data_IF_719862369691
#
_entry.id   IF_719862369691
#
_cell.length_a   1.000
_cell.length_b   1.000
_cell.length_c   1.000
_cell.angle_alpha   90.00
_cell.angle_beta   90.00
_cell.angle_gamma   90.00
#
_symmetry.space_group_name_H-M   'P 1'
#
loop_
_entity.id
_entity.type
_entity.pdbx_description
1 polymer ?
#
# COMPACT_ATOMS: atom_id res chain seq x y z
N UNK A 1 11.29 4.17 -9.88
CA UNK A 1 9.73 4.31 -10.30
C UNK A 1 8.60 5.31 -9.48
N UNK A 2 8.48 3.99 -8.68
CA UNK A 2 7.18 4.51 -7.78
C UNK A 2 7.52 5.90 -7.05
N UNK A 3 8.64 6.26 -6.98
CA UNK A 3 9.01 7.26 -5.85
C UNK A 3 9.27 8.47 -7.24
N UNK A 4 9.43 8.61 -8.11
CA UNK A 4 9.67 9.35 -9.20
C UNK A 4 8.55 10.15 -9.97
N UNK A 5 7.48 9.38 -9.49
CA UNK A 5 5.87 9.89 -9.81
C UNK A 5 5.28 11.25 -8.70
N UNK A 6 5.79 10.97 -7.29
CA UNK A 6 5.88 11.91 -6.19
C UNK A 6 6.70 13.02 -6.93
N UNK A 7 6.07 14.23 -6.23
CA UNK A 7 6.68 16.16 -5.74
C UNK A 7 7.85 15.83 -5.52
N UNK A 8 8.73 16.63 -6.53
CA UNK A 8 10.00 16.43 -5.82
C UNK A 8 10.32 16.94 -4.63
N UNK A 9 9.45 18.10 -4.01
CA UNK A 9 9.85 18.32 -2.40
C UNK A 9 8.93 17.45 -2.06
N UNK A 10 8.11 16.33 -1.88
CA UNK A 10 7.72 15.51 -0.88
C UNK A 10 8.87 14.51 -0.72
N UNK A 11 8.84 14.29 0.57
CA UNK A 11 9.91 13.15 1.28
C UNK A 11 9.75 11.57 0.19
N UNK A 12 8.73 11.13 -0.47
CA UNK A 12 8.00 9.72 -1.11
C UNK A 12 9.10 9.85 -2.23
N UNK A 13 9.48 10.86 -3.00
CA UNK A 13 10.65 10.91 -4.24
C UNK A 13 11.98 10.58 -3.94
N UNK A 14 12.27 10.34 -2.61
CA UNK A 14 13.45 10.15 -1.88
C UNK A 14 13.88 8.82 -2.70
N UNK A 15 15.55 8.58 -2.71
CA UNK A 15 16.06 7.43 -2.77
C UNK A 15 16.29 6.75 -1.19
N UNK A 16 15.27 5.77 -0.97
CA UNK A 16 15.68 5.51 0.67
C UNK A 16 16.57 4.38 0.63
N UNK A 17 17.12 3.46 0.04
CA UNK A 17 17.72 2.38 0.58
C UNK A 17 19.29 3.26 0.70
N UNK A 18 19.90 3.86 0.34
CA UNK A 18 21.31 4.43 0.27
C UNK A 18 22.07 3.91 -0.45
N UNK A 19 22.99 4.28 -1.17
CA UNK A 19 24.21 3.42 -1.60
C UNK A 19 25.33 4.39 -1.72
N UNK A 20 26.35 3.60 -1.82
CA UNK A 20 27.98 3.92 -2.08
C UNK A 20 28.24 5.33 -2.43
N UNK A 21 27.38 5.49 -3.45
CA UNK A 21 27.01 6.57 -4.26
C UNK A 21 26.44 8.30 -3.49
N UNK A 22 25.52 8.22 -3.08
CA UNK A 22 24.27 8.47 -1.93
C UNK A 22 25.16 9.22 -0.48
N UNK A 23 25.56 8.00 -0.37
CA UNK A 23 26.34 7.87 1.64
C UNK A 23 27.47 8.09 1.76
N UNK A 24 28.43 8.43 1.00
CA UNK A 24 29.89 7.94 0.52
C UNK A 24 30.60 9.38 -0.20
N UNK A 25 30.26 8.85 -2.01
CA UNK A 25 31.13 9.77 -3.02
C UNK A 25 30.53 10.97 -3.42
N UNK A 26 29.02 11.02 -3.14
CA UNK A 26 28.65 12.39 -3.34
C UNK A 26 28.82 13.31 -2.09
N UNK A 27 28.67 12.60 -0.84
CA UNK A 27 28.79 13.58 0.30
C UNK A 27 30.23 14.13 0.24
N UNK A 28 31.24 13.53 0.03
CA UNK A 28 33.00 13.39 0.38
C UNK A 28 32.84 14.83 -1.14
N UNK A 29 32.73 14.47 -2.08
CA UNK A 29 32.63 15.67 -3.37
C UNK A 29 32.22 17.06 -2.79
N UNK A 30 31.04 17.13 -2.05
CA UNK A 30 30.53 18.38 -1.44
C UNK A 30 31.47 18.79 -0.24
N UNK A 31 32.27 18.29 0.26
CA UNK A 31 33.12 18.76 1.74
C UNK A 31 32.24 17.41 2.96
N UNK A 32 31.00 16.89 2.71
CA UNK A 32 29.68 17.06 4.03
C UNK A 32 30.32 15.86 4.72
N UNK A 33 31.03 15.89 5.95
CA UNK A 33 30.67 14.71 6.84
C UNK A 33 30.17 13.93 6.57
N UNK A 34 30.14 12.48 6.91
CA UNK A 34 28.95 11.73 6.88
C UNK A 34 28.47 11.54 8.06
N UNK A 35 29.89 10.98 9.31
CA UNK A 35 29.96 11.39 10.19
C UNK A 35 29.39 11.91 10.97
N UNK A 36 29.42 13.35 10.67
CA UNK A 36 28.60 14.65 11.52
C UNK A 36 26.95 14.85 11.47
N UNK A 37 26.93 14.31 10.17
CA UNK A 37 25.36 14.19 9.84
C UNK A 37 24.67 13.21 10.26
N UNK A 38 24.77 11.88 10.66
CA UNK A 38 24.85 11.02 10.83
C UNK A 38 24.40 11.72 12.73
N UNK A 39 25.55 12.20 12.99
CA UNK A 39 25.28 12.70 14.60
C UNK A 39 24.35 14.12 15.03
N UNK A 40 23.93 14.22 13.65
CA UNK A 40 23.06 15.51 13.77
C UNK A 40 22.06 15.09 13.72
N UNK A 41 21.68 14.09 12.64
CA UNK A 41 20.59 13.45 12.50
C UNK A 41 20.24 12.93 14.11
N UNK A 42 21.15 11.52 14.30
CA UNK A 42 20.54 11.62 15.79
C UNK A 42 20.36 12.00 16.77
N UNK A 43 20.92 13.73 16.71
CA UNK A 43 20.46 14.58 18.18
C UNK A 43 19.29 15.40 17.66
N UNK A 44 18.78 15.29 15.99
CA UNK A 44 17.60 16.06 16.31
C UNK A 44 16.31 15.01 15.77
N UNK A 45 16.42 14.16 15.69
CA UNK A 45 15.61 13.14 15.18
C UNK A 45 15.11 11.91 15.99
N UNK A 46 16.63 11.19 17.17
CA UNK A 46 15.85 10.59 18.16
C UNK A 46 15.76 10.92 19.56
N UNK A 47 14.17 10.51 19.95
CA UNK A 47 13.27 11.32 21.18
C UNK A 47 12.55 10.01 21.68
N UNK A 48 12.26 10.30 22.60
CA UNK A 48 11.98 9.00 23.20
C UNK A 48 10.58 9.33 22.94
N UNK A 49 9.90 10.44 23.12
CA UNK A 49 8.31 10.58 22.17
C UNK A 49 7.92 10.17 21.29
N UNK A 50 8.83 9.51 19.92
CA UNK A 50 8.72 9.20 18.78
C UNK A 50 8.76 7.59 19.03
N UNK A 51 9.50 7.03 20.01
CA UNK A 51 9.55 5.94 20.47
C UNK A 51 8.78 4.76 20.92
N UNK A 52 8.38 3.22 20.34
CA UNK A 52 7.93 2.18 20.54
C UNK A 52 9.14 1.04 21.27
N UNK A 53 8.70 0.41 22.29
CA UNK A 53 9.61 -0.37 23.16
C UNK A 53 8.74 -1.93 23.39
N UNK A 54 9.26 -3.07 22.66
CA UNK A 54 8.54 -4.34 22.66
C UNK A 54 10.14 -5.23 23.29
N UNK A 55 9.29 -5.44 24.66
CA UNK A 55 10.44 -6.91 25.17
C UNK A 55 9.65 -8.05 24.97
N UNK A 56 10.42 -9.02 24.94
CA UNK A 56 9.39 -10.82 24.29
C UNK A 56 10.13 -11.71 24.82
N UNK A 57 10.19 -11.92 26.29
CA UNK A 57 11.43 -12.74 26.99
C UNK A 57 10.47 -13.89 28.12
N UNK A 58 10.53 -14.79 28.44
CA UNK A 58 10.09 -15.80 29.60
C UNK A 58 9.90 -15.36 30.85
N UNK A 59 10.73 -14.13 31.27
CA UNK A 59 10.95 -13.65 32.43
C UNK A 59 9.30 -13.36 32.95
N UNK A 60 9.03 -12.25 34.26
CA UNK A 60 7.88 -11.67 34.77
C UNK A 60 7.33 -10.44 34.00
N UNK A 61 6.80 -10.10 34.02
CA UNK A 61 6.08 -8.45 33.94
C UNK A 61 6.75 -7.58 34.60
N UNK A 62 7.37 -7.72 35.69
CA UNK A 62 7.57 -7.12 36.69
C UNK A 62 9.53 -6.76 36.58
N UNK A 63 9.85 -7.93 36.43
CA UNK A 63 10.96 -8.25 35.61
C UNK A 63 11.84 -7.42 34.41
N UNK A 64 10.41 -7.45 33.57
CA UNK A 64 10.59 -6.68 31.90
C UNK A 64 10.38 -5.16 32.14
N UNK A 65 9.77 -4.67 32.72
CA UNK A 65 9.67 -3.51 33.24
C UNK A 65 10.69 -2.64 34.09
N UNK A 66 11.26 -3.49 35.10
CA UNK A 66 11.84 -3.02 35.53
C UNK A 66 13.10 -3.18 34.77
N UNK A 67 13.36 -3.80 33.71
CA UNK A 67 14.72 -3.69 32.58
C UNK A 67 14.33 -2.72 31.72
N UNK A 68 13.09 -2.41 31.43
CA UNK A 68 12.47 -1.79 30.41
C UNK A 68 13.26 -0.34 31.10
N UNK A 69 12.88 0.35 32.15
CA UNK A 69 13.01 1.49 32.99
C UNK A 69 14.67 1.22 33.21
N UNK A 70 15.18 0.44 33.79
CA UNK A 70 17.14 0.50 34.01
C UNK A 70 17.75 0.57 32.37
N UNK A 71 17.17 0.56 31.42
CA UNK A 71 17.82 0.50 29.91
C UNK A 71 17.27 1.56 29.27
N UNK A 72 16.11 2.25 29.16
CA UNK A 72 15.61 2.90 28.43
C UNK A 72 15.15 4.74 28.94
N UNK A 73 14.89 4.05 30.23
CA UNK A 73 14.36 5.77 30.94
C UNK A 73 15.24 7.08 30.77
N UNK A 74 16.72 6.42 30.56
CA UNK A 74 17.46 7.76 30.07
C UNK A 74 17.43 8.64 28.71
N UNK A 75 16.76 7.64 27.77
CA UNK A 75 16.16 8.37 26.31
C UNK A 75 15.74 9.67 26.54
N UNK A 76 16.62 10.90 26.36
CA UNK A 76 15.70 12.39 26.00
C UNK A 76 14.37 12.38 25.39
N UNK A 77 13.69 12.64 26.36
CA UNK A 77 12.29 13.39 24.99
C UNK A 77 12.71 14.88 25.09
N UNK A 78 12.96 14.98 23.48
CA UNK A 78 12.59 16.77 23.09
C UNK A 78 11.64 16.85 22.35
N UNK A 79 10.42 16.49 22.85
CA UNK A 79 9.40 17.12 21.99
C UNK A 79 9.10 16.89 20.87
N UNK A 80 9.65 16.08 20.13
CA UNK A 80 9.80 16.42 18.57
C UNK A 80 8.36 16.13 17.67
N UNK A 81 7.15 17.09 17.12
CA UNK A 81 6.84 16.58 16.48
C UNK A 81 6.85 15.48 15.49
N UNK A 82 5.92 14.58 15.29
CA UNK A 82 5.60 13.56 14.34
C UNK A 82 6.27 13.99 12.78
N UNK A 83 6.87 13.39 12.12
CA UNK A 83 8.14 13.96 11.06
C UNK A 83 6.67 13.89 9.94
N UNK A 84 5.31 13.17 9.73
CA UNK A 84 4.72 14.01 8.64
C UNK A 84 3.60 15.00 8.73
N UNK A 85 3.72 16.07 9.94
CA UNK A 85 3.20 16.68 10.25
C UNK A 85 3.63 18.07 9.45
N UNK A 86 5.26 17.51 8.98
CA UNK A 86 6.68 18.81 8.58
C UNK A 86 6.04 18.54 7.05
N UNK A 87 5.24 17.58 6.18
CA UNK A 87 5.01 17.62 4.81
C UNK A 87 3.17 17.44 4.53
N UNK A 88 2.67 17.93 5.90
CA UNK A 88 1.06 18.10 5.43
C UNK A 88 0.75 18.93 4.31
N UNK A 89 1.32 20.00 3.66
CA UNK A 89 0.75 20.99 2.98
C UNK A 89 1.12 20.72 1.64
N UNK A 90 2.54 19.52 1.73
CA UNK A 90 3.10 19.15 0.24
C UNK A 90 2.13 17.80 -0.35
N UNK A 91 1.72 18.30 -1.69
CA UNK A 91 1.03 17.13 -2.39
C UNK A 91 2.05 16.10 -2.81
N UNK A 92 1.13 14.80 -2.21
CA UNK A 92 2.46 13.24 -3.06
C UNK A 92 3.08 13.57 -4.39
N UNK A 93 1.46 13.74 -5.17
CA UNK A 93 1.62 13.92 -6.54
C UNK A 93 1.42 15.22 -7.15
N UNK A 94 0.97 15.44 -8.60
CA UNK A 94 0.30 16.70 -9.31
C UNK A 94 -1.13 15.99 -9.26
N UNK A 95 -1.67 15.45 -9.39
CA UNK A 95 -3.02 14.94 -9.40
C UNK A 95 -3.49 14.17 -10.45
N UNK A 96 -2.55 14.14 -11.29
CA UNK A 96 -2.91 13.48 -13.19
C UNK A 96 -2.31 12.47 -13.30
N UNK A 97 -3.62 11.64 -13.94
CA UNK A 97 -3.54 10.19 -14.06
C UNK A 97 -2.11 9.79 -14.78
N UNK A 98 -1.45 8.83 -14.89
CA UNK A 98 -0.12 8.71 -15.32
C UNK A 98 -0.16 6.70 -15.99
N UNK A 99 0.16 6.75 -17.19
CA UNK A 99 0.97 5.48 -17.52
C UNK A 99 2.16 5.33 -17.87
N UNK A 100 2.70 4.52 -17.01
CA UNK A 100 4.28 4.40 -16.85
C UNK A 100 4.43 3.02 -17.49
N UNK A 101 5.59 2.85 -18.74
CA UNK A 101 5.83 1.53 -19.02
C UNK A 101 7.19 1.24 -18.95
N UNK A 102 7.60 0.02 -18.46
CA UNK A 102 8.49 -0.32 -17.86
C UNK A 102 9.05 -1.50 -18.20
N UNK A 103 10.54 -1.41 -18.59
CA UNK A 103 11.46 -2.66 -19.55
C UNK A 103 11.75 -3.49 -18.27
N UNK A 104 11.25 -4.97 -17.87
CA UNK A 104 11.73 -5.40 -17.02
C UNK A 104 12.92 -5.71 -17.30
N UNK A 105 14.15 -6.63 -16.26
CA UNK A 105 15.23 -7.49 -17.03
C UNK A 105 14.90 -8.63 -16.90
N UNK A 106 13.14 -9.40 -16.49
CA UNK A 106 13.18 -10.24 -16.18
C UNK A 106 12.40 -10.82 -17.28
N UNK A 107 11.89 -12.21 -18.36
CA UNK A 107 10.05 -12.06 -18.46
C UNK A 107 9.46 -12.35 -17.34
N UNK A 108 8.65 -10.81 -17.41
CA UNK A 108 7.83 -10.52 -16.76
C UNK A 108 6.96 -9.41 -17.70
N UNK A 109 5.37 -10.05 -17.27
CA UNK A 109 4.24 -9.67 -17.42
C UNK A 109 2.94 -8.49 -16.23
N UNK A 110 3.45 -7.37 -15.95
CA UNK A 110 2.31 -7.35 -14.94
C UNK A 110 2.16 -5.87 -15.77
N UNK A 111 0.43 -5.75 -14.83
CA UNK A 111 -0.60 -4.76 -14.91
C UNK A 111 -0.27 -4.06 -13.33
N UNK A 112 0.40 -3.21 -12.80
CA UNK A 112 0.09 -2.41 -11.57
C UNK A 112 -1.03 -1.68 -11.89
N UNK A 113 -2.13 -1.48 -11.25
CA UNK A 113 -2.85 0.28 -11.19
C UNK A 113 -2.93 0.36 -9.79
N UNK A 114 -2.42 1.85 -9.64
CA UNK A 114 -2.07 2.08 -7.95
C UNK A 114 -3.38 3.49 -8.13
N UNK A 115 -3.73 3.81 -6.81
CA UNK A 115 -4.28 4.92 -6.97
C UNK A 115 -4.01 5.96 -5.02
N UNK A 116 -3.94 6.86 -4.64
CA UNK A 116 -3.83 7.92 -3.54
C UNK A 116 -4.78 8.07 -3.00
N UNK A 117 -4.88 7.76 -1.46
CA UNK A 117 -6.34 7.67 -0.99
C UNK A 117 -5.28 8.11 0.22
N UNK A 118 -6.59 9.01 1.31
CA UNK A 118 -6.74 9.17 2.38
C UNK A 118 -6.05 8.23 3.19
N UNK A 119 -5.41 8.37 4.31
CA UNK A 119 -5.55 7.17 5.23
C UNK A 119 -6.76 6.32 5.78
N UNK A 120 -6.28 5.33 5.96
CA UNK A 120 -7.51 3.96 6.30
C UNK A 120 -7.51 4.16 7.77
N UNK A 121 -8.52 4.13 8.57
CA UNK A 121 -9.04 4.14 9.64
C UNK A 121 -8.77 2.82 10.16
N UNK A 122 -8.35 2.25 11.02
CA UNK A 122 -7.99 0.58 11.01
C UNK A 122 -9.20 0.14 11.32
N UNK A 123 -10.54 0.76 12.05
CA UNK A 123 -11.14 0.06 13.11
C UNK A 123 -12.42 -0.54 11.82
N UNK A 124 -12.59 0.62 10.57
CA UNK A 124 -13.34 0.05 9.80
C UNK A 124 -12.69 -0.46 8.69
N UNK A 125 -11.55 -0.50 8.30
CA UNK A 125 -10.60 -1.92 7.34
C UNK A 125 -10.98 -1.84 6.18
N UNK A 126 -11.72 -0.40 6.02
CA UNK A 126 -12.34 -0.28 4.46
C UNK A 126 -11.25 -0.88 3.58
N UNK A 127 -10.24 -0.74 3.52
CA UNK A 127 -9.24 -0.79 2.32
C UNK A 127 -9.26 -2.38 2.20
N UNK A 128 -8.80 -3.14 3.54
CA UNK A 128 -8.99 -4.71 3.49
C UNK A 128 -10.13 -5.25 3.14
N UNK A 129 -11.72 -4.74 3.52
CA UNK A 129 -13.04 -5.08 3.33
C UNK A 129 -13.29 -4.59 1.55
N UNK A 130 -12.51 -3.60 0.88
CA UNK A 130 -12.81 -3.36 -0.34
C UNK A 130 -12.05 -4.44 -1.56
N UNK A 131 -10.79 -4.57 -0.57
CA UNK A 131 -9.80 -5.85 -1.17
C UNK A 131 -10.31 -7.13 -1.19
N UNK A 132 -10.81 -7.80 -0.27
CA UNK A 132 -11.33 -8.41 -0.47
C UNK A 132 -12.49 -8.75 -1.32
N UNK A 133 -13.47 -7.88 -1.61
CA UNK A 133 -14.24 -8.06 -2.31
C UNK A 133 -13.81 -7.96 -3.60
N UNK A 134 -12.68 -7.10 -4.53
CA UNK A 134 -11.78 -6.93 -5.37
C UNK A 134 -11.18 -8.75 -5.87
N UNK A 135 -10.53 -8.66 -5.09
CA UNK A 135 -9.38 -9.59 -4.57
C UNK A 135 -10.08 -11.09 -4.83
N UNK A 136 -11.66 -11.24 -4.72
CA UNK A 136 -12.18 -12.61 -4.63
C UNK A 136 -12.24 -13.22 -6.16
N UNK A 137 -12.00 -14.71 -5.53
CA UNK A 137 -11.05 -15.73 -6.59
C UNK A 137 -12.65 -16.95 -6.66
N UNK A 138 -13.75 -16.48 -6.64
CA UNK A 138 -14.91 -17.04 -6.77
C UNK A 138 -15.94 -16.70 -8.12
N UNK A 139 -16.53 -17.32 -8.66
CA UNK A 139 -17.32 -17.37 -9.53
C UNK A 139 -17.97 -16.23 -9.45
N UNK A 140 -17.76 -15.19 -11.06
CA UNK A 140 -18.44 -13.82 -11.23
C UNK A 140 -17.49 -13.04 -10.63
N UNK A 141 -16.12 -13.23 -10.04
CA UNK A 141 -15.07 -12.21 -9.80
C UNK A 141 -14.28 -11.63 -11.22
N UNK A 142 -14.03 -10.97 -10.96
CA UNK A 142 -13.04 -9.88 -11.86
C UNK A 142 -12.12 -10.52 -12.08
N UNK A 143 -11.24 -11.63 -11.14
CA UNK A 143 -10.05 -12.12 -11.62
C UNK A 143 -10.58 -13.65 -12.38
N UNK A 144 -11.81 -14.46 -12.18
CA UNK A 144 -12.40 -15.36 -12.82
C UNK A 144 -12.76 -14.78 -14.20
N UNK A 145 -13.21 -13.57 -14.34
CA UNK A 145 -13.39 -13.12 -15.90
C UNK A 145 -11.93 -12.87 -16.31
N UNK A 146 -11.14 -12.79 -15.78
CA UNK A 146 -9.62 -12.23 -16.88
C UNK A 146 -9.13 -13.44 -17.05
N UNK A 147 -9.25 -14.25 -16.22
CA UNK A 147 -8.70 -15.74 -16.26
C UNK A 147 -9.56 -16.47 -17.95
N UNK A 148 -10.39 -16.30 -17.56
CA UNK A 148 -11.42 -16.98 -18.52
C UNK A 148 -11.30 -16.83 -20.34
N UNK A 149 -10.69 -15.07 -19.86
CA UNK A 149 -10.49 -14.57 -21.42
C UNK A 149 -9.08 -14.33 -21.37
N UNK A 150 -8.40 -15.56 -20.82
CA UNK A 150 -6.84 -15.56 -21.12
C UNK A 150 -6.34 -14.54 -20.98
N UNK A 151 -6.26 -13.19 -20.00
CA UNK A 151 -5.94 -12.06 -20.18
C UNK A 151 -4.95 -12.00 -18.67
N UNK A 152 -5.48 -13.09 -18.14
CA UNK A 152 -4.56 -12.87 -16.38
C UNK A 152 -4.11 -14.09 -15.99
N UNK A 153 -3.25 -14.10 -15.06
CA UNK A 153 -2.27 -15.34 -14.05
C UNK A 153 -3.40 -14.81 -12.90
N UNK A 154 -3.11 -14.27 -12.45
CA UNK A 154 -3.12 -13.73 -10.95
C UNK A 154 -3.36 -12.38 -10.83
N UNK A 155 -4.15 -11.79 -9.92
CA UNK A 155 -5.12 -10.82 -9.57
C UNK A 155 -5.13 -10.66 -8.14
N UNK A 156 -3.43 -9.89 -7.61
CA UNK A 156 -3.50 -9.24 -5.99
C UNK A 156 -4.07 -7.98 -5.63
N UNK A 157 -4.45 -7.55 -4.54
CA UNK A 157 -5.40 -6.23 -4.22
C UNK A 157 -4.80 -6.32 -2.63
N UNK A 158 -4.30 -5.24 -2.68
CA UNK A 158 -3.39 -4.68 -1.15
C UNK A 158 -3.28 -3.11 -0.97
N UNK A 159 -3.69 -2.79 0.05
CA UNK A 159 -2.86 -1.71 0.80
C UNK A 159 -1.38 -1.63 0.86
N UNK A 160 -0.76 -0.73 -0.61
CA UNK A 160 0.71 -1.30 -0.16
C UNK A 160 1.96 0.02 0.64
N UNK A 161 0.87 0.76 1.25
CA UNK A 161 1.10 1.73 2.26
C UNK A 161 0.00 2.43 2.87
N UNK A 162 0.09 2.56 4.55
CA UNK A 162 -0.54 3.34 4.84
C UNK A 162 0.12 4.44 5.82
N UNK A 163 0.27 5.31 5.44
CA UNK A 163 0.81 6.64 6.14
C UNK A 163 0.42 7.56 6.91
N UNK A 164 0.60 8.22 7.49
CA UNK A 164 -0.16 9.14 8.35
C UNK A 164 -0.89 10.22 7.22
N UNK A 165 -0.56 10.45 6.39
CA UNK A 165 -0.98 11.54 5.13
C UNK A 165 -1.80 10.98 4.05
N UNK A 166 -1.49 9.49 4.03
CA UNK A 166 -2.30 8.87 2.97
C UNK A 166 -1.73 7.48 2.60
N UNK A 167 -2.41 7.08 2.02
CA UNK A 167 -2.33 5.59 1.46
C UNK A 167 -2.29 4.87 0.04
N UNK A 168 -1.46 4.00 -0.42
CA UNK A 168 -1.23 3.55 -1.58
C UNK A 168 -1.63 2.24 -1.63
N UNK A 169 -3.04 2.33 -3.01
CA UNK A 169 -3.76 1.32 -2.84
C UNK A 169 -3.60 0.45 -3.93
N UNK A 170 -3.64 -0.54 -4.22
CA UNK A 170 -2.44 -1.43 -5.36
C UNK A 170 -3.54 -2.38 -5.90
N UNK A 171 -4.05 -2.74 -7.42
CA UNK A 171 -4.53 -3.55 -7.99
C UNK A 171 -3.36 -4.42 -8.84
N UNK A 172 -2.87 -5.84 -8.67
CA UNK A 172 -1.70 -5.92 -9.42
C UNK A 172 -1.78 -7.32 -10.17
N UNK A 173 -2.08 -7.07 -11.23
CA UNK A 173 -2.33 -8.28 -12.57
C UNK A 173 -0.83 -9.10 -13.03
N UNK A 174 -1.11 -10.34 -12.81
CA UNK A 174 0.10 -10.84 -13.80
C UNK A 174 -0.83 -11.15 -14.85
N UNK A 175 -0.29 -10.75 -16.13
CA UNK A 175 -0.88 -10.48 -17.19
C UNK A 175 -0.25 -12.16 -18.01
N UNK A 176 -1.40 -11.99 -19.07
CA UNK A 176 -0.77 -13.36 -20.44
C UNK A 176 -0.05 -12.75 -20.87
N UNK A 177 0.54 -13.43 -21.99
CA UNK A 177 1.28 -12.84 -23.50
C UNK A 177 -0.16 -12.38 -24.48
N UNK A 178 -1.45 -12.55 -23.97
CA UNK A 178 -2.71 -12.13 -24.68
C UNK A 178 -3.15 -10.68 -23.96
N UNK A 179 -3.24 -10.59 -22.36
CA UNK A 179 -3.54 -9.85 -21.68
C UNK A 179 -2.72 -8.40 -21.89
N UNK A 180 -1.33 -8.38 -22.22
CA UNK A 180 -0.50 -7.28 -22.22
C UNK A 180 -0.53 -6.58 -23.46
N UNK A 181 -1.56 -7.11 -24.89
CA UNK A 181 -2.36 -5.97 -25.71
C UNK A 181 -3.74 -5.95 -25.13
N UNK A 182 -4.20 -6.21 -23.83
CA UNK A 182 -5.24 -5.59 -23.61
C UNK A 182 -5.72 -4.93 -22.32
N UNK A 183 -4.28 -4.26 -22.06
CA UNK A 183 -4.44 -3.28 -20.55
C UNK A 183 -4.91 -2.65 -20.42
N UNK A 184 -5.35 -1.35 -21.23
CA UNK A 184 -6.14 -0.83 -21.09
C UNK A 184 -7.91 -1.27 -20.87
N UNK A 185 -8.46 -2.40 -21.95
CA UNK A 185 -9.19 -2.86 -21.53
C UNK A 185 -9.91 -3.49 -19.91
N UNK A 186 -8.28 -4.27 -19.36
CA UNK A 186 -8.29 -4.77 -18.15
C UNK A 186 -8.85 -3.43 -17.20
N UNK A 187 -8.29 -2.37 -17.15
CA UNK A 187 -8.39 -1.17 -16.59
C UNK A 187 -9.69 -0.68 -16.68
N UNK A 188 -10.46 -0.88 -17.69
CA UNK A 188 -11.84 -0.52 -18.19
C UNK A 188 -12.59 -1.82 -17.03
N UNK A 189 -12.11 -2.89 -17.40
CA UNK A 189 -12.92 -3.74 -15.95
C UNK A 189 -13.13 -3.93 -14.61
N UNK A 190 -11.32 -3.15 -14.55
CA UNK A 190 -11.33 -2.98 -13.20
C UNK A 190 -12.09 -2.13 -12.41
N UNK A 191 -12.34 -0.82 -13.19
CA UNK A 191 -13.26 0.61 -13.25
C UNK A 191 -15.05 0.02 -13.19
N UNK A 192 -15.44 -0.71 -13.70
CA UNK A 192 -16.69 -1.87 -13.96
C UNK A 192 -16.96 -2.29 -13.00
N UNK A 193 -15.97 -2.87 -12.57
CA UNK A 193 -16.38 -3.77 -11.03
C UNK A 193 -15.81 -3.02 -10.23
N UNK A 194 -15.17 -2.05 -10.00
CA UNK A 194 -15.36 -1.02 -8.68
C UNK A 194 -16.87 -0.07 -8.90
N UNK A 195 -17.30 0.05 -9.91
CA UNK A 195 -18.79 0.20 -9.60
C UNK A 195 -19.64 -0.31 -9.18
N UNK A 196 -19.29 -1.94 -9.81
CA UNK A 196 -20.47 -2.90 -9.54
C UNK A 196 -20.48 -2.99 -7.73
N UNK A 197 -18.81 -3.09 -6.89
CA UNK A 197 -18.66 -3.19 -6.09
C UNK A 197 -19.27 -1.88 -5.07
N UNK A 198 -19.22 -0.83 -6.03
CA UNK A 198 -20.30 1.13 -4.83
C UNK A 198 -21.98 0.36 -4.74
N UNK A 199 -22.06 -0.35 -6.51
CA UNK A 199 -23.48 -0.38 -6.03
C UNK A 199 -24.28 -1.35 -5.39
N UNK A 200 -23.76 -2.46 -5.73
CA UNK A 200 -24.28 -3.54 -4.72
C UNK A 200 -23.33 -4.66 -3.93
N UNK A 201 -22.05 -4.45 -3.95
CA UNK A 201 -21.05 -5.21 -3.16
C UNK A 201 -20.74 -4.55 -1.52
N UNK A 202 -21.07 -3.29 -1.24
CA UNK A 202 -21.48 -3.58 -0.08
C UNK A 202 -23.07 -3.56 1.06
N UNK A 203 -22.09 -4.64 1.31
CA UNK A 203 -23.06 -5.64 2.19
C UNK A 203 -23.11 -5.80 3.59
N UNK A 204 -23.26 -6.03 4.51
CA UNK A 204 -23.37 -5.92 6.87
C UNK A 204 -22.69 -7.78 5.93
N UNK A 205 -23.58 -8.85 5.42
CA UNK A 205 -22.98 -9.93 5.28
C UNK A 205 -22.08 -10.06 5.03
N UNK A 206 -21.00 -9.65 3.64
CA UNK A 206 -20.00 -9.90 3.29
C UNK A 206 -18.86 -8.96 4.33
N UNK A 207 -19.26 -8.20 5.25
CA UNK A 207 -18.53 -7.81 5.97
C UNK A 207 -18.16 -8.53 7.29
N UNK A 208 -19.54 -9.08 7.35
CA UNK A 208 -19.28 -10.19 8.54
C UNK A 208 -18.69 -11.52 8.17
N UNK A 209 -18.73 -11.47 7.54
CA UNK A 209 -17.36 -12.97 6.78
C UNK A 209 -16.49 -13.04 6.94
N UNK A 210 -16.02 -11.46 6.40
CA UNK A 210 -14.27 -10.93 6.27
C UNK A 210 -14.20 -11.09 7.94
N UNK A 211 -14.95 -10.27 8.98
CA UNK A 211 -14.79 -10.11 10.33
C UNK A 211 -14.67 -11.57 11.03
N UNK A 212 -15.34 -12.69 10.37
CA UNK A 212 -15.42 -13.78 11.29
C UNK A 212 -13.57 -14.86 10.75
N UNK A 213 -13.80 -14.18 9.31
CA UNK A 213 -12.36 -15.02 8.82
C UNK A 213 -11.24 -14.68 9.69
N UNK A 214 -11.52 -13.62 9.88
CA UNK A 214 -10.36 -12.61 10.56
C UNK A 214 -10.37 -13.22 12.06
N UNK A 215 -11.13 -12.74 13.01
CA UNK A 215 -11.40 -13.58 14.08
C UNK A 215 -10.94 -15.31 13.89
N UNK A 216 -11.34 -16.03 13.18
CA UNK A 216 -10.47 -17.64 12.97
C UNK A 216 -8.69 -17.62 12.72
N UNK A 217 -8.80 -16.89 11.84
CA UNK A 217 -7.45 -16.46 11.42
C UNK A 217 -6.41 -15.95 12.81
N UNK A 218 -6.68 -14.92 13.75
CA UNK A 218 -6.11 -14.56 15.09
C UNK A 218 -6.77 -15.79 16.27
N UNK A 219 -7.62 -16.08 16.20
CA UNK A 219 -7.86 -17.36 17.00
C UNK A 219 -6.63 -18.69 16.87
N UNK A 220 -6.98 -19.23 15.99
CA UNK A 220 -5.94 -19.70 15.65
C UNK A 220 -4.27 -20.04 14.72
N UNK A 221 -3.96 -18.87 15.27
CA UNK A 221 -2.09 -18.35 14.32
C UNK A 221 -1.66 -19.06 15.67
N UNK A 222 -0.76 -19.08 14.60
CA UNK A 222 0.53 -20.02 15.03
C UNK A 222 1.64 -19.31 15.79
N UNK A 223 2.34 -19.78 16.96
CA UNK A 223 3.11 -18.80 17.67
C UNK A 223 4.48 -18.23 16.59
N UNK A 224 4.02 -16.91 16.61
CA UNK A 224 5.40 -15.84 15.64
C UNK A 224 6.80 -16.36 16.49
N UNK A 225 7.95 -16.13 15.86
CA UNK A 225 9.22 -16.16 16.40
C UNK A 225 9.00 -14.59 17.37
N UNK A 226 10.11 -14.68 18.35
CA UNK A 226 9.94 -13.42 19.41
C UNK A 226 10.64 -12.46 18.98
N UNK A 227 11.60 -12.32 17.84
CA UNK A 227 11.91 -10.91 17.06
C UNK A 227 10.70 -10.29 16.63
N UNK A 228 9.70 -11.67 15.72
CA UNK A 228 8.94 -11.22 15.04
C UNK A 228 7.68 -10.28 15.79
N UNK A 229 7.25 -10.71 16.60
CA UNK A 229 6.94 -10.38 17.61
C UNK A 229 6.93 -8.61 18.48
N UNK A 230 8.05 -8.85 18.62
CA UNK A 230 8.55 -7.80 19.25
C UNK A 230 8.42 -6.36 18.30
N UNK A 231 8.94 -6.77 17.16
CA UNK A 231 9.05 -5.94 15.91
C UNK A 231 8.01 -5.54 15.64
N UNK A 232 7.21 -6.18 15.48
CA UNK A 232 5.17 -6.08 15.09
C UNK A 232 4.70 -5.49 16.43
N UNK A 233 4.71 -5.56 17.47
CA UNK A 233 4.20 -5.20 19.03
C UNK A 233 4.62 -3.34 18.77
N UNK A 234 6.08 -3.46 18.48
CA UNK A 234 6.74 -1.76 18.92
C UNK A 234 6.36 -1.54 17.63
N UNK A 235 5.51 -2.18 16.47
CA UNK A 235 5.19 -1.19 14.86
C UNK A 235 3.92 -0.54 15.22
N UNK A 236 3.38 -1.99 16.11
CA UNK A 236 1.40 -1.53 16.33
C UNK A 236 1.14 -0.26 17.76
N UNK A 237 2.32 -0.06 18.25
CA UNK A 237 2.05 0.41 19.34
C UNK A 237 2.27 2.24 18.70
N UNK A 238 2.98 2.08 17.54
CA UNK A 238 2.91 3.45 16.80
C UNK A 238 1.55 3.69 16.13
N UNK A 239 0.66 3.00 15.67
CA UNK A 239 -0.33 3.04 15.07
C UNK A 239 -2.11 2.89 15.68
N UNK A 240 -1.90 2.37 16.91
CA UNK A 240 -2.90 1.63 17.46
C UNK A 240 -2.94 2.16 18.89
N UNK A 241 -4.34 2.17 19.67
CA UNK A 241 -4.37 1.96 21.19
C UNK A 241 -3.69 1.04 21.76
N UNK A 242 -3.94 0.81 23.64
CA UNK A 242 -2.96 -0.08 24.17
C UNK A 242 -3.64 -1.19 23.94
N UNK A 243 -4.94 -0.98 24.08
CA UNK A 243 -5.89 -2.23 23.96
C UNK A 243 -5.88 -2.63 22.51
N UNK A 244 -5.20 -2.40 21.22
CA UNK A 244 -4.99 -2.83 20.23
C UNK A 244 -3.78 -3.41 19.76
N UNK A 245 -3.15 -2.89 20.45
CA UNK A 245 -1.26 -3.51 20.05
C UNK A 245 -1.04 -5.05 19.72
N UNK A 246 -1.70 -6.04 20.05
CA UNK A 246 -1.91 -6.93 19.50
C UNK A 246 -3.05 -7.38 18.57
N UNK A 247 -4.17 -7.10 18.44
CA UNK A 247 -4.98 -7.39 17.57
C UNK A 247 -5.44 -6.56 16.58
N UNK A 248 -4.97 -4.90 16.56
CA UNK A 248 -5.62 -3.92 15.59
C UNK A 248 -4.99 -3.88 14.32
N UNK A 249 -4.16 -4.97 14.03
CA UNK A 249 -3.21 -5.21 12.95
C UNK A 249 -4.29 -6.24 12.05
N UNK A 250 -5.24 -7.13 13.06
CA UNK A 250 -5.94 -8.13 12.25
C UNK A 250 -7.36 -8.26 12.11
N UNK A 251 -8.09 -7.55 13.35
CA UNK A 251 -9.50 -8.03 13.96
C UNK A 251 -10.29 -6.70 13.27
N UNK A 252 -11.35 -6.58 12.83
CA UNK A 252 -12.33 -5.64 12.36
C UNK A 252 -13.27 -5.07 13.54
N UNK A 253 -13.40 -4.25 13.96
CA UNK A 253 -14.11 -3.54 15.01
C UNK A 253 -15.25 -2.83 14.60
N UNK A 254 -15.34 -2.13 13.69
CA UNK A 254 -16.81 -1.37 13.20
C UNK A 254 -17.12 -1.71 12.04
N UNK A 255 -18.40 -1.98 11.59
CA UNK A 255 -19.09 -1.83 10.16
C UNK A 255 -19.71 -0.19 9.63
N UNK A 256 -19.23 0.31 8.81
CA UNK A 256 -20.09 1.37 8.57
C UNK A 256 -19.99 1.72 7.04
N UNK A 257 -21.16 1.50 6.67
CA UNK A 257 -22.05 1.17 5.14
C UNK A 257 -21.92 2.50 4.28
N UNK A 258 -21.56 3.90 4.60
CA UNK A 258 -21.62 5.62 4.14
C UNK A 258 -20.00 5.17 4.61
N UNK A 259 -18.88 4.86 5.14
CA UNK A 259 -17.36 5.49 5.28
C UNK A 259 -16.82 4.00 4.02
N UNK A 260 -17.53 3.16 4.11
CA UNK A 260 -16.95 2.10 2.70
C UNK A 260 -17.32 2.56 1.49
N UNK A 261 -18.92 3.21 1.23
CA UNK A 261 -19.33 3.87 0.07
C UNK A 261 -18.57 5.28 0.02
N UNK A 262 -18.46 6.03 0.34
CA UNK A 262 -17.39 7.57 0.54
C UNK A 262 -16.11 6.69 -0.16
N UNK A 263 -15.34 5.43 0.48
CA UNK A 263 -13.93 5.22 0.38
C UNK A 263 -14.20 4.88 -1.41
N UNK A 264 -14.88 4.02 -1.99
CA UNK A 264 -15.24 3.64 -2.82
C UNK A 264 -15.45 4.85 -4.16
N UNK A 265 -15.96 5.85 -3.67
CA UNK A 265 -16.60 6.85 -4.50
C UNK A 265 -15.04 7.95 -4.76
N UNK A 266 -14.47 8.10 -3.78
CA UNK A 266 -12.82 8.66 -3.82
C UNK A 266 -12.17 7.87 -4.51
N UNK A 267 -12.10 6.65 -4.18
CA UNK A 267 -11.12 5.90 -4.92
C UNK A 267 -11.43 5.72 -6.59
N UNK A 268 -12.67 5.93 -7.08
CA UNK A 268 -13.01 5.90 -8.21
C UNK A 268 -12.91 7.27 -9.13
N UNK A 269 -12.96 8.08 -8.44
CA UNK A 269 -12.90 9.68 -8.36
C UNK A 269 -11.14 10.03 -8.34
N UNK A 270 -10.40 9.16 -7.77
CA UNK A 270 -8.79 9.32 -7.54
C UNK A 270 -8.54 9.59 -9.29
N UNK A 271 -6.68 10.31 -9.30
CA UNK A 271 -6.01 10.11 -10.09
C UNK A 271 -5.35 8.46 -10.36
N UNK A 272 -5.37 8.13 -11.40
CA UNK A 272 -4.64 6.65 -11.62
C UNK A 272 -3.46 6.62 -12.15
N UNK A 273 -2.42 5.80 -11.16
CA UNK A 273 -1.26 5.83 -11.38
C UNK A 273 -1.37 4.14 -12.24
N UNK A 274 -0.70 4.11 -13.31
CA UNK A 274 -0.52 2.77 -14.07
C UNK A 274 0.94 2.31 -14.27
N UNK A 275 1.02 1.07 -14.07
CA UNK A 275 2.85 0.37 -14.26
C UNK A 275 2.13 -1.00 -15.40
N UNK A 276 2.66 -0.44 -16.30
CA UNK A 276 2.68 -1.98 -17.73
C UNK A 276 4.08 -2.36 -17.46
N UNK A 277 4.38 -3.31 -16.60
CA UNK A 277 6.07 -4.01 -17.08
C UNK A 277 5.69 -4.99 -17.84
N UNK A 278 6.48 -4.82 -19.22
CA UNK A 278 5.92 -5.48 -20.22
C UNK A 278 7.53 -5.49 -21.04
N UNK A 279 7.90 -5.89 -21.43
CA UNK A 279 9.02 -6.15 -23.09
C UNK A 279 8.67 -5.80 -24.42
N UNK A 280 7.08 -5.80 -24.31
CA UNK A 280 6.16 -5.63 -25.58
C UNK A 280 6.21 -3.84 -25.27
N UNK A 281 7.27 -3.00 -26.77
CA UNK A 281 6.87 -1.19 -26.57
C UNK A 281 8.24 -0.52 -26.13
N UNK A 282 8.75 -1.80 -25.82
CA UNK A 282 10.36 -1.43 -25.47
C UNK A 282 11.41 -0.10 -25.93
N UNK A 283 10.87 0.19 -27.37
CA UNK A 283 11.31 1.11 -28.55
C UNK A 283 10.98 2.32 -28.23
N UNK A 284 9.95 2.08 -26.96
CA UNK A 284 8.92 3.89 -26.45
C UNK A 284 10.17 4.01 -25.52
N UNK A 285 10.82 3.45 -24.67
CA UNK A 285 10.62 3.69 -23.35
C UNK A 285 12.24 4.85 -23.99
N UNK A 286 12.07 6.10 -23.47
CA UNK A 286 13.38 7.13 -23.88
C UNK A 286 13.66 7.17 -22.43
N UNK A 287 13.46 7.36 -21.18
CA UNK A 287 14.08 7.11 -20.41
C UNK A 287 15.10 6.20 -19.21
N UNK A 288 15.38 7.02 -18.63
CA UNK A 288 16.41 6.10 -17.49
C UNK A 288 16.36 6.15 -16.49
N UNK A 289 15.87 5.13 -15.59
CA UNK A 289 15.90 6.04 -14.04
C UNK A 289 17.18 5.44 -13.33
N UNK A 290 17.79 6.67 -12.50
CA UNK A 290 19.12 6.83 -11.78
C UNK A 290 19.99 6.02 -11.23
N UNK A 291 18.92 5.18 -10.15
CA UNK A 291 19.76 4.54 -9.63
C UNK A 291 19.58 3.22 -9.64
N UNK A 292 19.00 2.38 -10.36
CA UNK A 292 19.00 1.06 -10.82
C UNK A 292 18.82 1.18 -12.58
N UNK A 293 19.27 1.94 -13.20
CA UNK A 293 18.94 1.74 -14.91
C UNK A 293 17.49 1.25 -15.49
N UNK A 294 17.08 1.78 -14.79
CA UNK A 294 15.31 0.61 -15.58
C UNK A 294 15.00 1.43 -16.38
N UNK A 295 14.96 1.34 -18.00
CA UNK A 295 14.59 1.60 -19.36
C UNK A 295 13.18 1.52 -18.56
N UNK A 296 12.35 3.29 -19.38
CA UNK A 296 11.10 3.17 -18.74
C UNK A 296 10.28 4.68 -19.78
N UNK A 297 9.13 4.71 -19.47
CA UNK A 297 8.36 6.03 -20.54
C UNK A 297 7.06 6.45 -19.33
N UNK A 298 7.23 7.66 -19.67
CA UNK A 298 5.81 8.48 -18.72
C UNK A 298 4.85 8.93 -19.93
N UNK A 299 3.67 8.81 -19.76
CA UNK A 299 2.73 9.62 -20.47
C UNK A 299 1.52 9.88 -19.27
N UNK A 300 1.26 11.32 -19.52
CA UNK A 300 -0.07 11.83 -18.99
C UNK A 300 -1.32 11.00 -19.28
N UNK A 301 -2.20 10.56 -18.94
CA UNK A 301 -3.37 9.61 -19.42
C UNK A 301 -4.65 10.95 -19.65
N UNK A 302 -4.59 10.84 -20.81
CA UNK A 302 -6.16 11.89 -21.29
C UNK A 302 -7.34 12.04 -20.59
N UNK A 303 -7.60 12.86 -19.93
CA UNK A 303 -9.11 13.19 -19.20
C UNK A 303 -10.05 12.34 -19.34
N UNK A 304 -10.53 12.32 -21.11
CA UNK A 304 -11.53 11.44 -21.26
C UNK A 304 -11.35 10.18 -21.47
N UNK A 305 -10.21 9.46 -21.36
CA UNK A 305 -10.00 8.34 -20.94
C UNK A 305 -10.37 7.74 -19.56
N UNK A 306 -9.67 8.76 -18.73
CA UNK A 306 -9.93 8.40 -17.50
C UNK A 306 -11.19 8.39 -16.57
N UNK A 307 -11.98 9.66 -17.65
CA UNK A 307 -13.80 9.90 -17.22
C UNK A 307 -15.04 8.92 -17.99
N UNK A 308 -14.44 8.28 -19.00
CA UNK A 308 -14.95 7.15 -19.67
C UNK A 308 -14.42 5.96 -19.16
N UNK A 309 -13.24 5.53 -17.93
CA UNK A 309 -13.11 4.85 -17.07
C UNK A 309 -14.24 4.64 -15.99
N UNK A 310 -14.12 6.12 -14.83
CA UNK A 310 -15.48 6.08 -13.85
C UNK A 310 -16.66 6.02 -14.10
N UNK A 311 -16.73 5.70 -15.50
CA UNK A 311 -18.21 5.66 -15.97
C UNK A 311 -18.63 4.58 -16.51
N UNK A 312 -17.75 3.47 -16.73
CA UNK A 312 -17.96 2.06 -16.95
C UNK A 312 -18.94 1.56 -16.72
N UNK A 313 -19.61 0.86 -17.09
CA UNK A 313 -20.51 -0.22 -16.98
C UNK A 313 -19.86 -1.56 -16.35
N UNK A 314 -20.39 -1.82 -15.62
CA UNK A 314 -19.40 -3.87 -15.37
C UNK A 314 -19.92 -4.58 -16.57
N UNK A 315 -19.31 -5.81 -16.90
CA UNK A 315 -19.42 -6.99 -17.44
C UNK A 315 -20.65 -7.76 -16.86
N UNK A 316 -21.72 -8.06 -18.10
CA UNK A 316 -22.78 -9.14 -17.52
C UNK A 316 -22.30 -10.68 -16.89
N UNK A 317 -20.96 -10.45 -17.27
CA UNK A 317 -20.70 -12.24 -16.47
C UNK A 317 -19.95 -11.84 -14.78
N UNK A 318 -19.92 -10.45 -14.33
CA UNK A 318 -19.79 -10.10 -13.42
C UNK A 318 -20.81 -9.89 -12.59
N UNK A 319 -20.24 -10.27 -11.31
CA UNK A 319 -21.29 -10.20 -10.00
C UNK A 319 -20.78 -9.80 -8.73
N UNK A 320 -21.22 -9.93 -7.56
CA UNK A 320 -20.86 -9.56 -6.31
C UNK A 320 -20.02 -10.76 -5.80
N UNK A 321 -19.24 -11.11 -4.94
CA UNK A 321 -18.87 -12.32 -4.15
C UNK A 321 -19.94 -13.40 -3.99
N UNK A 322 -20.01 -14.62 -3.88
CA UNK A 322 -20.79 -15.26 -3.49
C UNK A 322 -20.56 -15.94 -1.70
N UNK A 323 -21.54 -15.90 -1.11
CA UNK A 323 -21.46 -16.27 0.12
C UNK A 323 -20.17 -17.90 -0.10
N UNK A 324 -19.35 -17.59 1.47
CA UNK A 324 -18.71 -18.50 1.44
C UNK A 324 -18.80 -19.78 2.62
N UNK A 325 -19.16 -21.00 1.80
CA UNK A 325 -20.22 -21.72 2.18
C UNK A 325 -19.01 -22.57 3.17
N UNK A 326 -17.80 -22.37 4.11
CA UNK A 326 -16.61 -22.85 3.93
C UNK A 326 -16.40 -22.53 5.65
N UNK A 327 -17.33 -21.75 6.17
CA UNK A 327 -16.94 -20.86 7.26
C UNK A 327 -17.69 -21.66 8.30
#
# INVERSE_FOLDING_TARGET
LHGSFASQDHPFSKFTPGNRTSLWDRPHEKGVSVRNELRRFYKENYSSNLMSLALVAPESLESLEELARSKFASIKNKSIPPHSEQYEDIPIFDGRSRLAHIVPVKDKRELLIRWVLPPFDYRFKTDRFIANLIGHEGKGCLRSLLIARNWANELVVRTSANLDQFSLFDVSIELSHDGENHYLEIVQLVYGYLNLMKTHGVKRNLWEECKTMAELAFDYREKEDRTMLATRLAEAMRKFPAEHYVCGPFLYFEFDEETIFETLERWIASPVYIFLTSELGEEQCDCVEEWYSTSYSVKVLEEELVKEWRRSSWDENLDTPPPNEFI
#
